data_IF_182836921536
#
_entry.id   IF_182836921536
#
_cell.length_a   1.000
_cell.length_b   1.000
_cell.length_c   1.000
_cell.angle_alpha   90.00
_cell.angle_beta   90.00
_cell.angle_gamma   90.00
#
_symmetry.space_group_name_H-M   'P 1'
#
loop_
_entity.id
_entity.type
_entity.pdbx_description
1 polymer ?
#
# COMPACT_ATOMS: atom_id res chain seq x y z
N UNK A 1 8.00 1.45 -7.03
CA UNK A 1 8.37 0.57 -6.25
C UNK A 1 10.00 1.31 -6.71
N UNK A 2 10.96 1.26 -6.02
CA UNK A 2 12.30 0.97 -6.01
C UNK A 2 13.00 -0.07 -5.89
N UNK A 3 13.66 -1.07 -6.15
CA UNK A 3 14.80 -2.04 -6.26
C UNK A 3 16.31 -2.06 -6.25
N UNK A 4 16.97 -2.81 -5.86
CA UNK A 4 18.31 -2.95 -6.51
C UNK A 4 18.23 -4.08 -7.23
N UNK A 5 19.58 -3.86 -8.02
CA UNK A 5 19.68 -4.84 -9.10
C UNK A 5 19.20 -6.36 -9.03
N UNK A 6 19.57 -6.61 -7.78
CA UNK A 6 18.76 -8.24 -7.32
C UNK A 6 17.47 -8.16 -6.59
N UNK A 7 16.49 -7.07 -6.78
CA UNK A 7 14.79 -7.00 -6.27
C UNK A 7 15.25 -7.15 -5.26
N UNK A 8 15.70 -6.47 -4.65
CA UNK A 8 15.77 -6.04 -3.03
C UNK A 8 14.98 -5.18 -2.57
N UNK A 9 14.13 -4.61 -1.59
CA UNK A 9 13.19 -3.42 -1.77
C UNK A 9 13.77 -2.67 -0.23
N UNK A 10 15.02 -2.93 0.32
CA UNK A 10 15.21 -2.09 1.53
C UNK A 10 16.27 -1.01 1.66
N UNK A 11 15.74 0.16 1.13
CA UNK A 11 16.31 1.19 0.86
C UNK A 11 16.75 1.59 2.39
N UNK A 12 16.47 1.45 3.42
CA UNK A 12 16.96 1.58 4.22
C UNK A 12 18.92 1.02 4.40
N UNK A 13 18.80 -0.24 3.90
CA UNK A 13 20.25 -0.85 4.22
C UNK A 13 21.40 -0.13 2.44
N UNK A 14 20.74 0.85 2.00
CA UNK A 14 21.64 1.41 1.01
C UNK A 14 21.63 2.86 1.61
N UNK A 15 23.02 3.36 1.34
CA UNK A 15 23.13 4.93 1.35
C UNK A 15 23.19 5.17 -0.21
N UNK A 16 21.51 5.47 0.18
CA UNK A 16 21.02 6.16 -1.55
C UNK A 16 21.16 7.40 -1.34
N UNK A 17 21.79 8.49 -2.18
CA UNK A 17 21.29 9.30 -2.49
C UNK A 17 19.39 10.76 -2.44
N UNK A 18 19.39 11.35 -1.64
CA UNK A 18 18.53 12.21 -2.07
C UNK A 18 17.71 12.41 -3.40
N UNK A 19 18.55 12.22 -4.37
CA UNK A 19 18.14 12.49 -5.70
C UNK A 19 16.90 10.76 -5.93
N UNK A 20 17.72 10.40 -5.45
CA UNK A 20 16.57 8.24 -5.90
C UNK A 20 15.40 9.10 -4.96
N UNK A 21 14.58 9.37 -3.58
CA UNK A 21 13.45 9.71 -3.71
C UNK A 21 12.83 10.70 -4.71
N UNK A 22 13.78 11.50 -5.02
CA UNK A 22 13.30 12.64 -5.91
C UNK A 22 12.66 11.99 -7.23
N UNK A 23 13.43 10.94 -7.37
CA UNK A 23 13.31 10.51 -9.17
C UNK A 23 12.04 9.52 -8.48
N UNK A 24 12.18 8.71 -7.86
CA UNK A 24 10.95 8.18 -7.17
C UNK A 24 9.71 9.14 -7.03
N UNK A 25 9.57 10.08 -6.59
CA UNK A 25 8.37 11.11 -6.29
C UNK A 25 7.90 11.05 -8.03
N UNK A 26 8.52 11.84 -8.45
CA UNK A 26 8.65 12.37 -10.06
C UNK A 26 7.73 10.74 -10.97
N UNK A 27 8.33 9.51 -10.74
CA UNK A 27 7.87 8.77 -12.03
C UNK A 27 6.45 8.25 -10.85
N UNK A 28 5.93 8.62 -9.56
CA UNK A 28 4.72 8.19 -9.09
C UNK A 28 4.08 9.58 -10.02
N UNK A 29 4.25 10.59 -9.70
CA UNK A 29 3.66 11.96 -10.16
C UNK A 29 3.23 11.17 -11.62
N UNK A 30 3.83 10.77 -12.29
CA UNK A 30 3.05 10.26 -14.24
C UNK A 30 1.93 9.77 -13.96
N UNK A 31 1.53 8.91 -13.17
CA UNK A 31 0.52 8.16 -12.73
C UNK A 31 -0.68 9.02 -12.80
N UNK A 32 -0.72 9.84 -12.16
CA UNK A 32 -2.08 10.92 -11.65
C UNK A 32 -3.11 10.44 -10.56
N UNK A 33 -2.60 9.82 -9.78
CA UNK A 33 -3.26 8.27 -8.94
C UNK A 33 -3.88 8.87 -8.08
N UNK A 34 -5.35 8.40 -7.80
CA UNK A 34 -6.19 8.86 -7.04
C UNK A 34 -6.09 8.38 -5.59
N UNK A 35 -4.79 7.19 -5.51
CA UNK A 35 -4.68 6.82 -4.02
C UNK A 35 -3.22 6.16 -4.23
N UNK A 36 -2.37 5.70 -3.15
CA UNK A 36 -1.35 5.22 -3.20
C UNK A 36 -2.05 4.37 -2.01
N UNK A 37 -1.35 2.75 -1.66
CA UNK A 37 -1.48 1.67 -0.96
C UNK A 37 -0.40 0.92 -0.30
N UNK A 38 0.02 0.86 1.13
CA UNK A 38 1.08 0.27 1.24
C UNK A 38 0.51 -0.88 2.42
N UNK A 39 1.03 -1.98 2.39
CA UNK A 39 1.13 -2.61 4.15
C UNK A 39 1.23 -2.13 4.91
N UNK A 40 0.93 -2.78 6.27
CA UNK A 40 1.00 -2.53 7.73
C UNK A 40 2.59 -1.84 8.30
N UNK A 41 3.60 -2.51 8.11
CA UNK A 41 4.66 -2.21 8.45
C UNK A 41 5.28 -1.29 7.61
N UNK A 42 5.17 -1.05 6.28
CA UNK A 42 5.09 0.52 5.52
C UNK A 42 4.62 1.71 6.01
N UNK A 43 3.49 1.35 6.36
CA UNK A 43 2.78 2.28 7.16
C UNK A 43 2.97 3.12 8.59
N UNK A 44 3.84 1.71 9.01
CA UNK A 44 4.20 2.54 10.51
C UNK A 44 5.10 3.83 10.32
N UNK A 45 5.98 4.23 10.02
CA UNK A 45 6.47 5.94 9.88
C UNK A 45 5.63 6.72 9.17
N UNK A 46 4.94 6.51 9.19
CA UNK A 46 3.74 7.72 8.91
C UNK A 46 2.40 7.61 9.63
N UNK A 47 2.29 6.63 10.66
CA UNK A 47 1.64 6.14 11.84
C UNK A 47 1.83 6.77 13.23
N UNK A 48 1.15 7.17 13.96
CA UNK A 48 1.15 7.28 15.45
C UNK A 48 1.70 6.38 16.30
N UNK A 49 2.29 6.52 17.65
CA UNK A 49 2.21 5.84 18.50
C UNK A 49 1.14 6.07 19.52
N UNK A 50 0.16 6.88 19.45
CA UNK A 50 -0.93 6.57 19.82
C UNK A 50 -1.62 5.28 20.88
N UNK A 51 -2.57 5.21 22.29
CA UNK A 51 -2.50 4.20 22.47
C UNK A 51 -4.29 4.01 21.73
N UNK A 52 -4.52 3.22 21.83
CA UNK A 52 -6.28 2.94 21.51
C UNK A 52 -7.06 3.21 23.00
N UNK A 53 -8.05 3.97 23.06
CA UNK A 53 -8.49 3.88 24.06
C UNK A 53 -9.54 3.33 24.40
N UNK A 54 -9.80 2.78 25.58
CA UNK A 54 -10.91 1.94 25.93
C UNK A 54 -12.21 2.67 25.79
N UNK A 55 -13.29 2.05 24.96
CA UNK A 55 -14.29 3.18 25.17
C UNK A 55 -15.43 2.47 26.49
N UNK A 56 -15.88 3.50 27.01
CA UNK A 56 -17.20 3.48 28.08
C UNK A 56 -18.06 2.61 27.70
N UNK A 57 -18.55 2.70 26.35
CA UNK A 57 -19.92 1.77 26.03
C UNK A 57 -19.81 0.36 25.52
N UNK A 58 -20.43 -0.26 26.22
CA UNK A 58 -20.03 -2.01 25.47
C UNK A 58 -20.95 -2.39 24.18
N UNK A 59 -21.30 -1.28 23.77
CA UNK A 59 -22.54 -1.70 22.52
C UNK A 59 -21.67 -2.40 21.26
N UNK A 60 -22.09 -3.16 20.93
CA UNK A 60 -21.22 -3.72 19.37
C UNK A 60 -21.43 -2.34 18.45
N UNK A 61 -19.54 -2.13 18.04
CA UNK A 61 -19.94 -1.43 16.65
C UNK A 61 -20.53 -2.22 15.24
N UNK A 62 -21.31 -1.55 14.73
CA UNK A 62 -21.18 -2.48 13.15
C UNK A 62 -20.20 -2.93 12.41
N UNK A 63 -20.23 -4.01 11.85
CA UNK A 63 -19.32 -3.91 11.01
C UNK A 63 -19.53 -3.71 9.69
N UNK A 64 -19.84 -2.47 9.27
CA UNK A 64 -19.98 -1.59 8.47
C UNK A 64 -19.15 -1.14 8.15
N UNK A 65 -18.47 -0.78 7.12
CA UNK A 65 -17.49 0.36 6.32
C UNK A 65 -17.67 1.93 6.95
N UNK A 66 -16.88 2.61 7.13
CA UNK A 66 -17.05 3.56 7.78
C UNK A 66 -16.38 4.83 6.64
N UNK A 67 -16.86 5.59 6.07
CA UNK A 67 -16.10 7.13 4.91
C UNK A 67 -16.59 8.51 6.32
N UNK A 68 -15.59 8.58 6.20
CA UNK A 68 -15.19 9.89 7.07
C UNK A 68 -14.79 10.97 6.01
N UNK A 69 -14.72 11.14 4.71
CA UNK A 69 -14.56 12.17 4.03
C UNK A 69 -14.56 10.91 2.44
N UNK A 70 -15.29 11.95 1.67
CA UNK A 70 -15.41 11.49 0.03
C UNK A 70 -14.74 12.25 -0.93
N UNK A 71 -14.69 13.44 -0.30
CA UNK A 71 -14.31 14.54 -1.54
C UNK A 71 -12.89 14.51 -1.36
N UNK A 72 -12.03 14.03 -0.49
CA UNK A 72 -10.51 14.22 -0.73
C UNK A 72 -9.73 14.12 -2.31
N UNK A 73 -8.52 15.34 -2.38
CA UNK A 73 -7.74 15.29 -3.17
C UNK A 73 -7.02 14.19 -3.86
N UNK A 74 -6.54 13.43 -2.67
CA UNK A 74 -5.89 11.90 -2.58
C UNK A 74 -5.80 10.79 -1.57
N UNK A 75 -5.98 10.15 -1.59
CA UNK A 75 -5.94 8.93 -0.38
C UNK A 75 -5.02 7.59 0.30
N UNK A 76 -4.39 7.64 0.91
CA UNK A 76 -3.29 7.01 1.56
C UNK A 76 -4.11 5.78 2.24
N UNK A 77 -3.93 4.42 1.87
CA UNK A 77 -4.57 3.35 2.03
C UNK A 77 -3.46 2.41 2.77
N UNK A 78 -4.10 1.86 4.09
CA UNK A 78 -2.79 1.08 4.94
C UNK A 78 -4.15 -0.36 5.14
N UNK A 79 -3.48 -1.31 4.35
CA UNK A 79 -3.84 -2.46 5.01
C UNK A 79 -3.21 -3.08 6.27
N UNK A 80 -4.35 -2.81 6.68
CA UNK A 80 -4.13 -3.03 8.50
C UNK A 80 -5.24 -3.91 9.09
N UNK A 81 -5.22 -5.35 8.35
CA UNK A 81 -6.56 -6.62 8.64
C UNK A 81 -6.65 -6.54 10.10
N UNK A 82 -5.72 -6.16 10.65
CA UNK A 82 -6.15 -6.88 12.64
C UNK A 82 -5.79 -5.13 13.44
N UNK A 83 -6.01 -4.33 12.38
CA UNK A 83 -6.47 -3.13 13.46
C UNK A 83 -4.90 -2.33 13.94
N UNK A 84 -4.02 -2.93 13.81
CA UNK A 84 -2.43 -2.48 15.00
C UNK A 84 -2.09 -0.94 14.84
N UNK A 85 -2.26 -0.35 13.87
CA UNK A 85 -2.08 1.00 13.33
C UNK A 85 -2.70 2.00 13.77
N UNK A 86 -1.98 2.87 14.56
CA UNK A 86 -2.06 3.68 15.69
C UNK A 86 -2.54 5.56 15.01
N UNK A 87 -3.11 6.16 14.82
CA UNK A 87 -3.49 7.36 13.48
C UNK A 87 -2.90 9.12 14.80
N UNK A 88 -2.14 9.54 14.02
CA UNK A 88 -2.13 10.79 15.40
C UNK A 88 -3.22 11.62 14.16
N UNK A 89 -3.42 11.80 12.89
CA UNK A 89 -4.24 12.13 11.61
C UNK A 89 -4.93 11.62 11.23
N UNK A 90 -5.64 11.95 10.44
CA UNK A 90 -6.79 11.80 9.70
C UNK A 90 -6.28 11.76 8.02
N UNK A 91 -5.08 12.39 8.16
CA UNK A 91 -4.33 12.29 6.79
C UNK A 91 -2.98 12.34 6.97
N UNK A 92 -2.13 12.09 5.92
CA UNK A 92 -0.91 12.14 5.77
C UNK A 92 -0.76 13.15 4.17
N UNK A 93 0.73 14.14 4.50
CA UNK A 93 0.51 15.03 3.71
C UNK A 93 -0.69 15.43 3.40
N UNK A 94 -1.60 15.47 2.52
CA UNK A 94 -2.83 15.85 2.28
C UNK A 94 -3.95 14.88 1.36
N UNK A 95 -3.35 13.54 1.80
CA UNK A 95 -4.00 12.17 1.55
C UNK A 95 -5.00 12.16 2.78
N UNK A 96 -5.97 11.79 2.66
CA UNK A 96 -7.46 11.29 3.53
C UNK A 96 -6.62 9.66 3.63
N UNK A 97 -6.55 9.60 4.81
CA UNK A 97 -6.55 8.36 5.28
C UNK A 97 -7.35 7.13 5.38
N UNK A 98 -7.43 6.07 4.42
CA UNK A 98 -8.50 4.69 4.50
C UNK A 98 -7.64 3.50 5.12
N UNK A 99 -8.22 3.14 6.21
CA UNK A 99 -7.57 1.85 6.63
C UNK A 99 -8.57 0.54 6.58
N UNK A 100 -8.25 -0.20 5.72
CA UNK A 100 -8.65 -1.68 5.34
C UNK A 100 -8.25 -2.72 5.98
N UNK A 101 -9.72 -2.96 6.79
CA UNK A 101 -9.52 -4.18 8.22
C UNK A 101 -10.37 -5.42 7.74
N UNK A 102 -10.29 -6.30 8.84
CA UNK A 102 -10.96 -7.56 8.74
C UNK A 102 -12.16 -7.64 9.67
N UNK A 103 -13.36 -8.20 9.82
CA UNK A 103 -14.38 -8.10 10.83
C UNK A 103 -13.28 -8.61 12.48
N UNK A 104 -12.47 -9.08 12.51
CA UNK A 104 -12.28 -9.21 13.53
C UNK A 104 -11.83 -8.22 14.54
N UNK A 105 -11.20 -7.27 14.31
CA UNK A 105 -10.75 -6.25 14.95
C UNK A 105 -11.80 -5.70 16.00
N UNK A 106 -11.27 -5.05 16.93
CA UNK A 106 -11.76 -4.63 18.38
C UNK A 106 -12.47 -3.30 17.99
N UNK A 107 -13.65 -3.39 18.79
CA UNK A 107 -14.45 -2.30 18.68
C UNK A 107 -13.89 -1.07 19.34
N UNK A 108 -13.26 -1.32 19.98
CA UNK A 108 -12.33 -0.16 21.01
C UNK A 108 -11.66 0.60 19.25
N UNK A 109 -10.84 -0.04 18.64
CA UNK A 109 -10.41 0.53 17.47
C UNK A 109 -11.18 0.82 16.42
N UNK A 110 -12.37 0.54 15.92
CA UNK A 110 -13.12 0.97 15.20
C UNK A 110 -13.58 2.61 15.63
N UNK A 111 -13.92 2.32 17.07
CA UNK A 111 -14.13 3.46 18.03
C UNK A 111 -12.72 4.83 17.83
N UNK A 112 -12.03 4.28 18.30
CA UNK A 112 -10.61 5.08 17.83
C UNK A 112 -10.42 6.03 16.13
N UNK A 113 -10.94 5.42 15.36
CA UNK A 113 -10.89 5.55 13.92
C UNK A 113 -12.10 6.53 13.64
N UNK A 114 -13.35 6.35 14.20
CA UNK A 114 -14.34 6.89 14.03
C UNK A 114 -13.92 8.33 14.48
N UNK A 115 -13.49 8.32 15.79
CA UNK A 115 -12.84 9.81 17.01
C UNK A 115 -12.01 10.19 16.24
N UNK A 116 -11.38 9.67 15.12
CA UNK A 116 -10.17 10.37 14.62
C UNK A 116 -10.63 10.87 12.99
N UNK A 117 -11.65 10.69 12.48
CA UNK A 117 -12.21 10.92 11.43
C UNK A 117 -11.67 10.38 9.83
N UNK A 118 -11.23 8.78 10.57
CA UNK A 118 -10.10 8.05 9.64
C UNK A 118 -11.38 7.49 9.10
N UNK A 119 -11.36 7.28 7.74
CA UNK A 119 -12.50 6.21 7.11
C UNK A 119 -11.57 4.51 7.38
N UNK A 120 -12.88 3.77 6.84
CA UNK A 120 -12.47 2.27 7.39
C UNK A 120 -12.80 1.25 6.43
N UNK A 121 -12.70 0.24 5.76
CA UNK A 121 -13.20 -0.74 4.96
C UNK A 121 -12.84 -1.97 5.64
N UNK A 122 -14.53 -3.48 5.38
CA UNK A 122 -13.79 -3.97 5.77
C UNK A 122 -13.89 -4.97 4.58
N UNK A 123 -12.30 -5.69 4.29
CA UNK A 123 -11.83 -6.23 3.00
C UNK A 123 -12.66 -7.51 3.10
N UNK A 124 -13.15 -8.16 4.52
CA UNK A 124 -13.14 -9.54 5.05
C UNK A 124 -13.66 -9.94 6.45
N UNK A 125 -13.99 -11.33 6.45
CA UNK A 125 -14.10 -11.40 8.14
C UNK A 125 -12.41 -11.91 8.56
N UNK A 126 -12.06 -13.02 8.13
CA UNK A 126 -10.64 -13.13 8.58
C UNK A 126 -9.55 -12.86 7.53
N UNK A 127 -9.60 -12.73 6.42
CA UNK A 127 -8.93 -12.28 5.30
C UNK A 127 -9.17 -11.16 4.45
N UNK A 128 -8.25 -10.65 3.96
CA UNK A 128 -8.48 -9.27 3.13
C UNK A 128 -8.80 -9.97 1.59
N UNK A 129 -9.71 -9.99 1.10
CA UNK A 129 -10.19 -9.97 -0.21
C UNK A 129 -9.92 -8.95 -1.22
N UNK A 130 -8.78 -8.68 -1.62
CA UNK A 130 -8.71 -7.56 -2.62
C UNK A 130 -9.20 -7.15 -3.77
N UNK A 131 -9.59 -8.15 -4.24
CA UNK A 131 -10.97 -7.90 -5.72
C UNK A 131 -12.17 -6.89 -4.87
N UNK A 132 -12.60 -7.35 -3.74
CA UNK A 132 -13.68 -6.58 -2.93
C UNK A 132 -13.27 -5.04 -2.17
N UNK A 133 -11.83 -5.03 -1.92
CA UNK A 133 -11.45 -3.85 -1.51
C UNK A 133 -11.29 -2.83 -2.84
N UNK A 134 -10.74 -3.15 -3.45
CA UNK A 134 -10.74 -2.39 -4.94
C UNK A 134 -11.96 -2.17 -5.15
N UNK A 135 -13.28 -2.27 -6.05
CA UNK A 135 -14.56 -2.63 -5.66
C UNK A 135 -15.09 -0.95 -4.49
N UNK A 136 -14.89 -1.26 -2.99
CA UNK A 136 -15.12 -0.35 -2.26
C UNK A 136 -14.78 0.33 -2.64
N UNK A 137 -13.32 1.27 -2.73
CA UNK A 137 -12.40 2.12 -3.11
C UNK A 137 -12.28 3.00 -3.61
N UNK A 138 -13.26 2.42 -5.40
CA UNK A 138 -13.80 2.59 -6.53
C UNK A 138 -15.29 3.14 -6.54
N UNK A 139 -16.16 2.58 -5.18
CA UNK A 139 -17.78 2.58 -5.09
C UNK A 139 -17.59 3.62 -3.87
N UNK A 140 -17.13 4.00 -2.79
CA UNK A 140 -16.73 5.15 -1.98
C UNK A 140 -16.64 6.64 -2.19
N UNK A 141 -14.94 5.94 -2.95
CA UNK A 141 -14.07 7.16 -2.94
C UNK A 141 -13.89 7.31 -4.19
N UNK A 142 -14.44 7.13 -5.52
CA UNK A 142 -14.42 7.01 -6.26
C UNK A 142 -13.20 6.99 -7.63
N UNK A 143 -11.90 6.03 -6.42
CA UNK A 143 -9.94 5.76 -6.82
C UNK A 143 -10.32 4.60 -7.94
N UNK A 144 -9.70 5.19 -9.30
CA UNK A 144 -9.94 4.36 -10.53
C UNK A 144 -8.45 3.89 -10.34
N UNK A 145 -7.19 5.11 -10.07
CA UNK A 145 -6.07 4.38 -10.35
C UNK A 145 -5.38 4.57 -8.48
N UNK A 146 -5.01 3.44 -8.87
CA UNK A 146 -4.44 3.35 -7.33
C UNK A 146 -3.25 2.74 -7.47
N UNK A 147 -1.93 3.66 -6.85
CA UNK A 147 -0.70 3.18 -7.03
C UNK A 147 -0.11 1.60 -5.46
N UNK A 148 -0.22 0.74 -5.68
CA UNK A 148 0.30 -0.47 -4.93
C UNK A 148 1.89 -0.38 -4.67
N UNK A 149 2.26 0.85 -3.37
CA UNK A 149 3.57 0.81 -3.45
C UNK A 149 4.76 -0.15 -2.29
N UNK A 150 3.37 -1.20 -2.58
CA UNK A 150 3.97 -2.68 -1.45
C UNK A 150 4.39 -2.45 0.28
N UNK A 151 4.61 -3.33 1.28
CA UNK A 151 6.27 -3.91 0.42
C UNK A 151 5.93 -5.49 -0.35
N UNK A 152 7.16 -6.16 -0.35
CA UNK A 152 7.09 -7.33 -0.87
C UNK A 152 5.76 -8.35 -0.72
N UNK A 153 5.33 -8.59 0.67
CA UNK A 153 4.05 -9.63 0.94
C UNK A 153 2.95 -8.43 -0.37
N UNK A 154 2.59 -7.75 -0.23
CA UNK A 154 1.37 -6.86 -0.68
C UNK A 154 1.30 -7.08 -2.43
N UNK A 155 2.69 -6.80 -2.51
CA UNK A 155 2.46 -6.86 -3.94
C UNK A 155 2.78 -8.18 -4.54
N UNK A 156 3.26 -9.12 -3.77
CA UNK A 156 3.02 -10.62 -3.66
C UNK A 156 1.93 -10.73 -4.07
N UNK A 157 0.49 -10.71 -3.19
CA UNK A 157 -0.64 -10.76 -2.77
C UNK A 157 -1.77 -9.73 -4.45
N UNK A 158 -1.14 -9.63 -4.81
CA UNK A 158 -2.31 -8.56 -5.82
C UNK A 158 -1.38 -9.24 -6.92
N UNK A 159 -0.31 -9.63 -7.01
CA UNK A 159 0.05 -10.42 -8.39
C UNK A 159 -0.69 -11.83 -8.27
N UNK A 160 -0.78 -12.57 -7.35
CA UNK A 160 -1.32 -13.70 -7.07
C UNK A 160 -2.94 -13.43 -6.97
N UNK A 161 -3.55 -12.41 -6.80
CA UNK A 161 -4.67 -12.19 -6.93
C UNK A 161 -5.31 -11.48 -8.67
N UNK A 162 -3.96 -11.79 -9.35
CA UNK A 162 -4.23 -11.22 -10.75
C UNK A 162 -4.45 -10.03 -11.23
N UNK A 163 -4.75 -8.87 -9.74
CA UNK A 163 -4.68 -7.68 -9.97
C UNK A 163 -3.74 -6.38 -10.06
N UNK A 164 -2.79 -7.01 -10.74
CA UNK A 164 -1.70 -5.93 -11.25
C UNK A 164 -2.38 -5.75 -12.76
N UNK A 165 -2.26 -4.00 -13.29
CA UNK A 165 -2.52 -4.21 -14.48
C UNK A 165 -1.18 -3.78 -15.14
N UNK A 166 -0.05 -2.83 -14.37
CA UNK A 166 1.25 -2.09 -14.55
C UNK A 166 2.14 -2.55 -13.54
N UNK A 167 3.16 -2.73 -13.46
CA UNK A 167 4.64 -2.75 -12.31
C UNK A 167 5.95 -1.78 -13.50
N UNK A 168 5.80 -0.64 -12.76
CA UNK A 168 6.59 0.40 -12.11
C UNK A 168 7.85 -0.22 -11.60
N UNK A 169 9.01 -0.07 -11.71
CA UNK A 169 10.09 -0.19 -10.95
C UNK A 169 11.30 0.61 -11.65
N UNK A 170 11.61 1.52 -10.14
CA UNK A 170 13.36 2.17 -10.63
C UNK A 170 14.26 1.27 -9.80
N UNK A 171 15.00 0.73 -10.65
CA UNK A 171 15.88 0.13 -10.59
C UNK A 171 17.57 0.90 -10.32
N UNK A 172 17.53 0.65 -8.62
CA UNK A 172 18.95 1.90 -8.33
C UNK A 172 20.28 0.72 -8.79
N UNK A 173 21.34 1.28 -9.37
CA UNK A 173 22.30 0.55 -9.27
C UNK A 173 23.23 0.06 -7.97
N UNK A 174 22.44 -0.10 -7.07
CA UNK A 174 23.13 -1.11 -5.83
C UNK A 174 22.49 -2.66 -6.20
N UNK A 175 23.96 -3.57 -5.72
CA UNK A 175 23.30 -5.15 -5.35
C UNK A 175 23.34 -4.84 -4.36
N UNK A 176 22.35 -5.95 -3.66
CA UNK A 176 22.03 -5.73 -2.22
C UNK A 176 22.82 -6.99 -1.13
N UNK A 177 22.41 -7.93 -2.25
CA UNK A 177 23.06 -9.33 -1.66
C UNK A 177 22.33 -10.11 -0.18
N UNK A 178 21.19 -9.42 0.47
CA UNK A 178 20.70 -9.73 1.49
C UNK A 178 19.83 -10.78 1.02
N UNK A 179 20.04 -12.26 1.99
CA UNK A 179 19.66 -13.64 2.06
C UNK A 179 18.44 -13.09 3.20
N UNK A 180 17.44 -13.43 2.66
CA UNK A 180 15.56 -13.56 3.62
C UNK A 180 15.47 -12.03 3.69
N UNK A 181 16.05 -10.83 2.72
CA UNK A 181 15.25 -9.70 3.01
C UNK A 181 14.30 -9.35 2.14
N UNK A 182 13.15 -8.34 2.17
CA UNK A 182 12.10 -8.38 1.03
C UNK A 182 11.96 -8.39 -0.18
N UNK A 183 11.43 -8.53 -1.05
CA UNK A 183 11.55 -8.90 -2.83
C UNK A 183 10.82 -7.66 -3.11
N UNK A 184 10.69 -7.67 -4.46
CA UNK A 184 9.35 -6.80 -5.19
C UNK A 184 8.09 -6.82 -4.71
N UNK A 185 8.33 -8.79 -4.97
CA UNK A 185 7.37 -9.87 -5.78
C UNK A 185 7.56 -10.78 -4.11
N UNK A 186 6.78 -10.88 -2.88
CA UNK A 186 6.98 -11.87 -1.94
C UNK A 186 5.72 -13.14 -2.12
N UNK A 187 5.23 -13.54 -2.30
CA UNK A 187 4.42 -14.49 -2.63
C UNK A 187 4.18 -15.62 -1.61
N UNK A 188 3.12 -16.23 -1.07
CA UNK A 188 2.98 -16.80 -0.35
C UNK A 188 3.40 -18.67 -0.65
N UNK A 189 3.87 -19.33 0.02
CA UNK A 189 4.13 -20.32 -0.74
C UNK A 189 2.65 -21.48 -1.50
N UNK A 190 3.14 -21.77 -2.60
CA UNK A 190 2.01 -22.18 -3.09
C UNK A 190 2.09 -21.42 -4.70
N UNK A 191 2.29 -20.32 -4.46
CA UNK A 191 2.42 -19.47 -5.42
C UNK A 191 2.50 -20.43 -7.15
N UNK A 192 1.60 -19.78 -7.72
CA UNK A 192 1.57 -20.65 -9.14
C UNK A 192 2.71 -20.44 -10.18
N UNK A 193 2.37 -20.77 -11.13
CA UNK A 193 3.14 -20.19 -12.31
C UNK A 193 3.73 -18.50 -12.39
N UNK A 194 5.00 -18.01 -12.93
CA UNK A 194 5.06 -17.09 -13.17
C UNK A 194 4.30 -16.13 -14.10
N UNK A 195 3.71 -15.15 -13.90
CA UNK A 195 3.24 -13.88 -14.58
C UNK A 195 4.20 -13.08 -15.71
N UNK A 196 4.08 -13.55 -17.13
CA UNK A 196 4.60 -13.52 -18.25
C UNK A 196 4.00 -11.43 -18.25
N UNK A 197 5.02 -10.45 -18.49
CA UNK A 197 4.81 -9.03 -18.50
C UNK A 197 4.98 -8.51 -19.89
N UNK A 198 5.02 -7.62 -20.51
CA UNK A 198 5.27 -6.68 -21.90
C UNK A 198 5.69 -5.64 -21.20
N UNK A 199 6.68 -5.46 -21.67
CA UNK A 199 7.63 -4.47 -21.61
C UNK A 199 7.18 -3.13 -22.14
N UNK A 200 6.62 -1.71 -21.68
CA UNK A 200 6.09 -0.87 -22.15
C UNK A 200 7.49 0.20 -22.09
N UNK A 201 8.10 0.44 -21.68
CA UNK A 201 9.52 1.12 -21.50
C UNK A 201 10.70 1.29 -20.80
N UNK A 202 11.47 1.38 -21.31
CA UNK A 202 12.50 1.27 -20.04
C UNK A 202 13.58 3.00 -20.37
N UNK A 203 13.78 3.88 -19.19
CA UNK A 203 14.03 4.88 -19.50
C UNK A 203 15.44 4.65 -18.37
N UNK A 204 16.77 5.13 -18.96
CA UNK A 204 17.93 6.27 -17.74
C UNK A 204 17.11 7.49 -17.17
N UNK A 205 17.47 7.26 -16.03
CA UNK A 205 17.37 8.24 -14.73
C UNK A 205 17.86 8.98 -13.92
N UNK A 206 18.30 9.66 -13.47
CA UNK A 206 18.96 11.06 -12.86
C UNK A 206 19.99 9.43 -11.82
N UNK A 207 20.85 9.49 -11.21
CA UNK A 207 21.57 9.17 -10.34
C UNK A 207 22.26 7.66 -10.89
N UNK A 208 21.69 7.46 -12.21
CA UNK A 208 22.30 6.16 -12.64
C UNK A 208 20.95 4.86 -12.48
N UNK A 209 19.84 5.45 -12.07
CA UNK A 209 18.44 4.38 -11.82
C UNK A 209 17.78 4.21 -13.76
N UNK A 210 17.53 3.34 -13.90
CA UNK A 210 17.00 2.55 -14.94
C UNK A 210 15.19 3.00 -14.30
N UNK A 211 14.31 3.43 -15.10
CA UNK A 211 13.02 3.29 -14.88
C UNK A 211 12.24 2.01 -16.06
N UNK A 212 11.45 1.28 -15.22
CA UNK A 212 11.25 -0.14 -16.21
C UNK A 212 9.53 -0.04 -15.76
N UNK A 213 9.05 -0.06 -16.70
CA UNK A 213 7.58 -0.20 -16.92
C UNK A 213 6.98 -1.81 -17.92
N UNK A 214 6.22 -2.47 -17.22
CA UNK A 214 5.89 -3.23 -17.74
C UNK A 214 4.18 -3.79 -17.80
N UNK A 215 3.06 -4.12 -18.43
CA UNK A 215 1.46 -4.02 -18.45
C UNK A 215 1.65 -5.53 -18.13
N UNK A 216 0.58 -5.99 -17.71
CA UNK A 216 -0.06 -7.21 -17.91
C UNK A 216 -0.25 -7.35 -19.09
N UNK A 217 0.06 -8.93 -19.98
CA UNK A 217 0.14 -9.56 -21.19
C UNK A 217 -1.48 -10.22 -21.18
N UNK A 218 -2.37 -9.37 -21.53
CA UNK A 218 -3.59 -9.95 -22.38
C UNK A 218 -3.31 -11.04 -23.18
#
# INVERSE_FOLDING_TARGET
MVSSIDGRIVPRRWRIPSAFMTEYERTAETFDADAWMVGRITMVPYAGKAKVPRRASRQPIPRTDFVAQRDASGYAVALDASGKLTWKSSSIDEDHVVTILTSKVADDYLAFLRSRGISYLFGGDTDVDLKRVLEKLKTHFGIKTLLVEGGGKINGSFLEADLIDEVSVLVAPIADGGIGTPSLFDATEGFGPSRRLKLVSVEKRRGGLVWLRYSRKT
#
